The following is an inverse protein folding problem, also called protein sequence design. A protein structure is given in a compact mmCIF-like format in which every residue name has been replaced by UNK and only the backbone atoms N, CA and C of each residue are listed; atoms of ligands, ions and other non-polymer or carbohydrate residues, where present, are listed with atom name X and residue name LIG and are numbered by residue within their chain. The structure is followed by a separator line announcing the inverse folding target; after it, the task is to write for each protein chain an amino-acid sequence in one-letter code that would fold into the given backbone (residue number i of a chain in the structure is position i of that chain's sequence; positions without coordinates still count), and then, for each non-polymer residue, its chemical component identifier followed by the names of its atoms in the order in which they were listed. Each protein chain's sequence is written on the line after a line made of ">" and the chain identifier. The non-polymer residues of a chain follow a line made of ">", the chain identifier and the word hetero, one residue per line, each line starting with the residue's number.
data_IF_980915476345
#
_entry.id   IF_980915476345
#
_cell.length_a   1.000
_cell.length_b   1.000
_cell.length_c   1.000
_cell.angle_alpha   90.00
_cell.angle_beta   90.00
_cell.angle_gamma   90.00
#
_symmetry.space_group_name_H-M   'P 1'
#
loop_
_entity.id
_entity.type
_entity.pdbx_description
1 polymer ?
#
# COMPACT_ATOMS: atom_id res chain seq x y z
N UNK A 1 4.64 -3.25 -0.68
CA UNK A 1 2.59 -3.52 -0.60
C UNK A 1 2.56 -2.17 -1.26
N UNK A 2 1.31 -2.18 -1.26
CA UNK A 2 0.42 -0.75 -1.55
C UNK A 2 -1.17 -0.79 -1.18
N UNK A 3 -1.46 0.44 -1.02
CA UNK A 3 -2.91 0.78 -0.25
C UNK A 3 -3.42 1.86 -1.54
N UNK A 4 -4.50 1.06 -2.04
CA UNK A 4 -4.74 1.93 -2.99
C UNK A 4 -4.52 1.97 -4.32
N UNK A 5 -4.78 1.09 -5.43
CA UNK A 5 -4.45 1.39 -7.14
C UNK A 5 -5.34 2.51 -7.36
N UNK A 6 -4.49 3.55 -7.97
CA UNK A 6 -4.85 4.78 -8.55
C UNK A 6 -4.36 4.53 -10.16
N UNK A 7 -3.09 3.89 -10.74
CA UNK A 7 -2.28 3.50 -11.71
C UNK A 7 -2.20 2.12 -11.79
N UNK A 8 -3.18 1.35 -12.37
CA UNK A 8 -2.23 -0.06 -12.27
C UNK A 8 -0.91 -0.44 -12.73
N UNK A 9 -0.60 0.21 -13.92
CA UNK A 9 0.18 0.29 -15.24
C UNK A 9 1.83 0.45 -14.49
N UNK A 10 1.47 1.69 -13.50
CA UNK A 10 3.16 2.48 -12.59
C UNK A 10 2.99 1.49 -11.31
N UNK A 11 2.29 1.05 -10.91
CA UNK A 11 2.16 -0.68 -10.32
C UNK A 11 2.85 -1.31 -10.40
N UNK A 12 2.81 -2.13 -11.66
CA UNK A 12 3.41 -3.03 -12.29
C UNK A 12 4.82 -3.04 -13.06
N UNK A 13 4.84 -1.71 -13.29
CA UNK A 13 6.30 -1.19 -13.11
C UNK A 13 6.86 -1.03 -12.00
N UNK A 14 6.80 -0.95 -11.02
CA UNK A 14 7.30 -0.80 -10.06
C UNK A 14 7.53 -1.71 -9.86
N UNK A 15 6.56 -3.06 -9.62
CA UNK A 15 6.50 -4.45 -8.68
C UNK A 15 7.83 -5.33 -9.92
N UNK A 16 7.70 -5.20 -11.57
CA UNK A 16 8.76 -5.68 -12.49
C UNK A 16 10.16 -5.04 -11.73
N UNK A 17 10.21 -3.60 -11.94
CA UNK A 17 11.57 -3.27 -11.53
C UNK A 17 11.94 -3.87 -9.83
N UNK A 18 11.36 -3.87 -9.27
CA UNK A 18 12.25 -4.92 -7.98
C UNK A 18 12.01 -6.26 -8.52
N UNK A 19 11.35 -6.72 -9.12
CA UNK A 19 11.61 -8.53 -9.18
C UNK A 19 13.17 -8.66 -9.70
N UNK A 20 13.31 -7.69 -11.00
CA UNK A 20 14.52 -7.32 -11.26
C UNK A 20 15.73 -7.17 -11.00
N UNK A 21 15.79 -6.25 -9.31
CA UNK A 21 16.34 -5.75 -9.04
C UNK A 21 17.15 -6.78 -7.81
N UNK A 22 15.84 -7.80 -7.65
CA UNK A 22 16.22 -8.79 -6.62
C UNK A 22 17.15 -9.66 -6.96
N UNK A 23 17.99 -10.56 -5.96
CA UNK A 23 18.83 -11.44 -5.93
C UNK A 23 18.12 -12.67 -6.58
N UNK A 24 19.09 -13.62 -7.59
CA UNK A 24 18.91 -15.53 -7.39
C UNK A 24 18.13 -15.50 -6.43
N UNK A 25 17.28 -15.78 -6.62
CA UNK A 25 16.39 -16.94 -5.16
C UNK A 25 15.51 -16.55 -4.44
N UNK A 26 15.52 -15.23 -4.41
CA UNK A 26 14.30 -14.02 -3.55
C UNK A 26 13.24 -13.71 -4.26
N UNK A 27 12.43 -14.20 -3.43
CA UNK A 27 10.85 -13.96 -4.28
C UNK A 27 10.46 -12.72 -3.91
N UNK A 28 10.09 -11.82 -4.77
CA UNK A 28 9.31 -10.46 -4.46
C UNK A 28 7.65 -11.23 -4.03
N UNK A 29 7.10 -10.05 -2.89
CA UNK A 29 5.88 -10.46 -2.65
C UNK A 29 5.12 -8.95 -2.54
N UNK A 30 4.09 -9.03 -3.72
CA UNK A 30 3.37 -7.43 -3.69
C UNK A 30 2.08 -8.06 -2.99
N UNK A 31 1.54 -7.01 -2.37
CA UNK A 31 0.65 -7.51 -1.67
C UNK A 31 -0.27 -5.80 -1.81
N UNK A 32 -1.01 -5.73 -2.18
CA UNK A 32 -2.72 -4.57 -2.63
C UNK A 32 -3.62 -4.99 -1.87
N UNK A 33 -4.12 -3.92 -0.85
CA UNK A 33 -5.44 -3.75 -0.64
C UNK A 33 -5.76 -2.53 -1.43
N UNK A 34 -7.04 -2.32 -1.84
CA UNK A 34 -7.93 -1.72 -2.41
C UNK A 34 -9.49 -2.43 -2.45
N UNK A 35 -10.46 -1.79 -2.59
CA UNK A 35 -11.51 -1.67 -2.86
C UNK A 35 -12.12 -2.35 -4.01
N UNK A 36 -11.30 -2.46 -5.61
CA UNK A 36 -11.80 -2.98 -6.46
C UNK A 36 -13.19 -2.75 -6.22
N UNK A 37 -14.15 -4.04 -7.26
CA UNK A 37 -14.68 -4.07 -7.08
C UNK A 37 -15.90 -3.16 -6.65
N UNK A 38 -15.80 -2.86 -5.14
CA UNK A 38 -16.65 -2.06 -4.46
C UNK A 38 -16.18 -0.44 -4.73
N UNK A 39 -15.09 0.24 -5.67
CA UNK A 39 -14.99 1.18 -6.30
C UNK A 39 -16.18 2.25 -6.75
N UNK A 40 -16.88 3.45 -6.41
CA UNK A 40 -17.85 3.59 -7.11
C UNK A 40 -17.53 4.33 -8.56
N UNK A 41 -18.51 3.87 -9.71
CA UNK A 41 -17.80 4.26 -10.78
C UNK A 41 -17.24 4.79 -11.32
N UNK A 42 -17.33 6.16 -10.81
CA UNK A 42 -16.53 7.33 -10.94
C UNK A 42 -15.18 7.71 -10.93
N UNK A 43 -14.75 6.43 -10.05
CA UNK A 43 -13.58 5.88 -9.76
C UNK A 43 -12.90 4.54 -10.35
N UNK A 44 -11.71 4.60 -11.41
CA UNK A 44 -11.50 3.93 -11.85
C UNK A 44 -11.26 2.47 -11.84
N UNK A 45 -12.72 1.54 -12.90
CA UNK A 45 -13.35 0.51 -12.42
C UNK A 45 -12.08 -0.52 -12.33
N UNK A 46 -11.14 -1.10 -11.70
CA UNK A 46 -9.84 -2.25 -11.90
C UNK A 46 -10.99 -3.09 -11.21
N UNK A 47 -11.55 -3.70 -11.54
CA UNK A 47 -12.03 -5.15 -10.61
C UNK A 47 -10.67 -6.19 -10.31
N UNK A 48 -11.10 -6.54 -9.29
CA UNK A 48 -10.10 -7.98 -8.79
C UNK A 48 -9.42 -8.84 -10.07
N UNK A 49 -10.36 -9.38 -10.52
CA UNK A 49 -9.87 -10.37 -11.78
C UNK A 49 -9.23 -9.54 -12.77
N UNK A 50 -9.82 -8.19 -13.04
CA UNK A 50 -8.68 -7.55 -13.98
C UNK A 50 -7.46 -7.08 -13.65
N UNK A 51 -6.98 -6.62 -11.99
CA UNK A 51 -6.03 -6.65 -11.20
C UNK A 51 -5.12 -8.03 -11.08
N UNK A 52 -6.00 -8.93 -10.71
CA UNK A 52 -4.76 -10.28 -10.63
C UNK A 52 -4.29 -10.81 -12.03
N UNK A 53 -5.15 -10.23 -13.71
CA UNK A 53 -4.31 -10.96 -14.81
C UNK A 53 -3.70 -9.80 -14.90
N UNK A 54 -3.77 -8.67 -14.60
CA UNK A 54 -2.48 -7.67 -15.12
C UNK A 54 -1.44 -7.71 -13.81
N UNK A 55 -1.17 -8.49 -12.74
CA UNK A 55 0.15 -8.10 -11.94
C UNK A 55 0.47 -9.43 -12.32
N UNK A 56 0.03 -10.56 -12.71
CA UNK A 56 0.19 -11.85 -13.28
C UNK A 56 1.28 -12.21 -14.07
N UNK A 57 1.50 -10.78 -14.99
CA UNK A 57 2.86 -10.70 -15.87
C UNK A 57 3.73 -10.52 -15.03
N UNK A 58 3.93 -10.17 -14.01
CA UNK A 58 5.13 -9.40 -12.48
C UNK A 58 6.42 -10.44 -12.16
N UNK A 59 5.83 -11.39 -12.28
CA UNK A 59 7.34 -12.44 -11.46
C UNK A 59 7.34 -12.30 -10.02
N UNK A 60 6.04 -11.33 -9.60
CA UNK A 60 5.85 -11.64 -7.93
C UNK A 60 5.32 -12.91 -7.43
N UNK A 61 4.90 -12.94 -6.11
CA UNK A 61 4.15 -13.30 -5.90
C UNK A 61 3.05 -12.26 -5.21
N UNK A 62 1.74 -12.52 -6.06
CA UNK A 62 0.64 -11.39 -5.78
C UNK A 62 -0.48 -11.64 -4.96
N UNK A 63 -0.68 -11.09 -3.71
CA UNK A 63 -1.89 -11.16 -2.92
C UNK A 63 -3.05 -9.82 -3.22
N UNK A 64 -3.95 -9.61 -3.48
CA UNK A 64 -4.98 -8.99 -3.59
C UNK A 64 -6.00 -8.64 -2.43
N UNK A 65 -5.59 -7.85 -1.99
CA UNK A 65 -7.15 -7.88 -0.52
C UNK A 65 -8.29 -6.73 -0.94
N UNK A 66 -9.08 -7.41 -0.92
CA UNK A 66 -10.36 -6.50 -1.00
C UNK A 66 -11.48 -6.04 -0.14
N UNK A 67 -11.29 -4.60 0.30
CA UNK A 67 -12.24 -4.23 0.96
C UNK A 67 -11.71 -2.87 1.20
N UNK A 68 -11.90 -2.01 2.43
CA UNK A 68 -11.55 -0.93 2.83
C UNK A 68 -10.41 -0.98 3.75
N UNK A 69 -9.38 -0.08 3.43
CA UNK A 69 -8.31 -0.39 4.18
C UNK A 69 -8.15 -0.88 5.89
N UNK A 70 -8.96 -0.39 6.39
CA UNK A 70 -8.43 -0.41 8.18
C UNK A 70 -8.63 -1.68 8.11
N UNK A 71 -10.11 -2.40 7.50
CA UNK A 71 -10.31 -4.13 7.66
C UNK A 71 -9.89 -4.55 6.95
N UNK A 72 -9.02 -4.08 6.14
CA UNK A 72 -8.31 -5.13 5.01
C UNK A 72 -6.97 -5.25 5.34
N UNK A 73 -6.35 -4.24 6.49
CA UNK A 73 -5.21 -4.42 6.61
C UNK A 73 -5.45 -5.05 8.46
N UNK A 74 -5.99 -5.13 8.79
CA UNK A 74 -6.21 -5.60 9.95
C UNK A 74 -6.40 -6.79 9.83
N UNK A 75 -6.93 -7.68 8.62
CA UNK A 75 -7.06 -8.73 8.20
C UNK A 75 -5.84 -9.53 8.05
N UNK A 76 -4.80 -9.05 7.20
CA UNK A 76 -3.65 -9.04 6.69
C UNK A 76 -2.44 -8.63 7.53
N UNK A 77 -2.94 -8.08 8.66
CA UNK A 77 -1.45 -7.58 9.28
C UNK A 77 -0.28 -8.51 9.89
N UNK A 78 -0.88 -9.79 10.17
CA UNK A 78 0.24 -11.21 10.58
C UNK A 78 1.03 -11.46 9.50
N UNK A 79 0.34 -11.41 8.27
CA UNK A 79 0.96 -11.67 7.20
C UNK A 79 2.03 -11.33 6.37
N UNK A 80 2.00 -9.57 6.38
CA UNK A 80 1.93 -8.36 5.89
C UNK A 80 3.99 -8.43 6.98
N UNK A 81 4.09 -8.34 7.65
CA UNK A 81 5.25 -8.71 8.50
C UNK A 81 6.64 -8.02 8.09
N UNK A 82 7.12 -7.03 8.64
CA UNK A 82 8.58 -7.04 7.54
C UNK A 82 8.43 -6.51 6.17
N UNK A 83 7.72 -5.40 6.02
CA UNK A 83 7.35 -5.28 4.54
C UNK A 83 8.66 -3.96 4.23
N UNK A 84 9.34 -4.21 3.45
CA UNK A 84 10.14 -3.41 2.88
C UNK A 84 10.09 -1.96 2.31
N UNK A 85 8.98 -2.12 1.24
CA UNK A 85 8.12 -1.05 0.78
C UNK A 85 6.78 -0.95 0.91
N UNK A 86 5.99 0.22 1.50
CA UNK A 86 4.64 0.38 1.33
C UNK A 86 4.60 2.20 0.56
N UNK A 87 3.70 1.25 -0.48
CA UNK A 87 3.48 2.47 -1.01
C UNK A 87 1.72 3.06 -0.88
N UNK A 88 1.09 4.59 -0.47
CA UNK A 88 0.12 5.08 -0.77
C UNK A 88 -0.46 5.69 -1.75
N UNK A 89 -1.62 5.56 -2.50
CA UNK A 89 -1.85 5.92 -3.37
C UNK A 89 -2.46 7.58 -2.84
N UNK A 90 -2.40 8.05 -4.08
CA UNK A 90 -2.39 9.77 -3.92
C UNK A 90 -4.19 10.32 -3.02
N UNK A 91 -5.35 9.39 -3.15
CA UNK A 91 -6.56 9.51 -2.83
C UNK A 91 -6.46 8.18 -1.42
N UNK A 92 -5.95 8.17 -1.32
CA UNK A 92 -5.51 7.02 0.16
C UNK A 92 -4.33 7.15 0.45
N UNK A 93 -4.89 8.45 1.46
CA UNK A 93 -4.40 8.46 2.92
C UNK A 93 -5.62 8.38 4.16
N UNK A 94 -5.61 7.57 4.21
CA UNK A 94 -6.61 7.50 5.84
C UNK A 94 -6.55 8.82 6.87
N UNK A 95 -6.68 9.95 6.44
CA UNK A 95 -6.77 11.37 7.74
C UNK A 95 -7.24 10.33 9.07
N UNK A 96 -6.79 10.35 9.81
CA UNK A 96 -6.79 9.71 11.12
C UNK A 96 -7.86 8.71 11.66
N UNK A 97 -7.68 8.00 10.62
CA UNK A 97 -7.86 6.31 10.76
C UNK A 97 -6.89 5.45 11.62
N UNK A 98 -7.02 5.63 13.21
CA UNK A 98 -6.68 5.42 14.47
C UNK A 98 -6.64 3.60 14.34
N UNK A 99 -7.41 2.68 13.35
CA UNK A 99 -6.65 1.30 13.65
C UNK A 99 -6.26 1.41 12.70
N UNK A 100 -6.13 2.12 11.61
CA UNK A 100 -5.03 1.60 10.40
C UNK A 100 -3.61 2.58 10.81
N UNK A 101 -3.22 3.52 11.49
CA UNK A 101 -2.33 3.96 12.13
C UNK A 101 -1.85 3.04 13.28
N UNK A 102 -2.72 2.29 14.01
CA UNK A 102 -2.28 1.05 15.02
C UNK A 102 -1.01 0.12 14.13
N UNK A 103 -1.96 -0.75 13.31
CA UNK A 103 -1.22 -1.43 12.39
C UNK A 103 0.04 -1.32 11.84
N UNK A 104 0.13 -0.42 11.34
CA UNK A 104 1.11 0.47 10.34
C UNK A 104 2.40 -0.04 10.96
N UNK A 105 2.61 0.65 12.18
CA UNK A 105 4.41 0.41 12.58
C UNK A 105 4.33 -0.70 12.54
N UNK A 106 3.66 -1.76 12.97
CA UNK A 106 3.99 -3.50 13.10
C UNK A 106 4.34 -3.98 11.41
N UNK A 107 3.66 -3.69 10.53
CA UNK A 107 4.45 -4.09 9.57
C UNK A 107 5.70 -3.54 9.05
N UNK A 108 6.44 -2.59 9.92
CA UNK A 108 7.70 -2.19 9.43
C UNK A 108 8.84 -2.85 10.08
N UNK A 109 9.90 -2.46 9.49
CA UNK A 109 11.12 -2.72 9.99
C UNK A 109 12.54 -1.83 9.48
N UNK A 110 13.23 -1.53 10.76
CA UNK A 110 14.09 -0.17 10.59
C UNK A 110 14.58 -0.01 9.11
N UNK A 111 14.66 -0.77 7.82
CA UNK A 111 15.16 -0.17 7.00
C UNK A 111 13.87 -0.50 5.90
N UNK A 112 12.67 -0.24 6.24
CA UNK A 112 11.13 -0.28 5.91
C UNK A 112 11.41 1.37 5.24
N UNK A 113 10.50 1.66 3.83
CA UNK A 113 10.52 2.96 3.28
C UNK A 113 8.98 3.23 2.96
N UNK A 114 8.72 4.10 3.31
CA UNK A 114 6.82 4.47 3.45
C UNK A 114 6.76 5.72 2.33
N UNK A 115 6.26 5.41 0.99
CA UNK A 115 5.87 6.38 0.32
C UNK A 115 4.47 6.51 0.03
N UNK A 116 4.47 8.07 -0.09
CA UNK A 116 3.08 8.31 -0.46
C UNK A 116 3.25 9.06 -2.38
N UNK A 117 2.41 8.66 -2.76
CA UNK A 117 1.90 9.12 -4.05
C UNK A 117 1.34 10.30 -3.92
N UNK A 118 2.21 11.23 -5.38
CA UNK A 118 0.67 12.65 -4.86
C UNK A 118 1.41 13.17 -6.76
N UNK A 119 0.23 13.56 -7.44
CA UNK A 119 0.60 14.33 -8.86
C UNK A 119 0.95 15.62 -8.61
N UNK A 120 1.85 16.19 -9.16
CA UNK A 120 2.51 17.09 -8.94
C UNK A 120 2.96 18.07 -10.63
N UNK A 121 2.39 19.39 -10.41
CA UNK A 121 2.62 20.09 -11.58
C UNK A 121 1.69 20.01 -12.42
N UNK A 122 1.60 20.94 -13.93
CA UNK A 122 1.10 20.92 -15.32
C UNK A 122 0.51 19.73 -15.77
N UNK A 123 1.98 18.72 -15.91
CA UNK A 123 2.09 17.64 -16.70
C UNK A 123 1.51 16.68 -15.65
N UNK A 124 0.70 16.55 -14.34
CA UNK A 124 -0.09 15.85 -13.49
C UNK A 124 1.24 14.20 -13.29
N UNK A 125 2.58 14.49 -13.48
CA UNK A 125 4.00 13.66 -13.05
C UNK A 125 3.33 12.99 -11.53
N UNK A 126 3.87 11.59 -11.16
CA UNK A 126 3.10 10.76 -10.41
C UNK A 126 4.68 11.28 -9.24
N UNK A 127 4.95 11.90 -8.34
CA UNK A 127 6.01 12.08 -7.25
C UNK A 127 5.66 11.33 -6.16
N UNK A 128 6.97 11.15 -5.90
CA UNK A 128 6.44 10.37 -4.67
C UNK A 128 7.14 10.90 -3.33
N UNK A 129 6.64 11.34 -2.11
CA UNK A 129 6.85 11.59 -1.07
C UNK A 129 7.01 10.78 0.16
N UNK A 130 8.45 10.57 1.17
CA UNK A 130 8.51 9.91 1.94
C UNK A 130 7.52 10.26 3.27
N UNK A 131 7.00 9.39 3.79
CA UNK A 131 6.53 9.36 5.27
C UNK A 131 7.76 8.66 6.40
N UNK A 132 8.00 9.56 7.14
CA UNK A 132 9.14 9.04 7.99
C UNK A 132 8.74 8.12 9.08
N UNK A 133 9.40 7.14 9.33
CA UNK A 133 8.94 6.45 10.93
C UNK A 133 8.25 7.25 11.93
N UNK A 134 9.16 8.45 12.47
CA UNK A 134 8.67 9.07 13.28
C UNK A 134 7.11 9.94 13.18
N UNK A 135 7.04 9.89 11.64
CA UNK A 135 5.68 10.32 11.18
C UNK A 135 4.46 9.39 11.54
N UNK A 136 5.23 8.19 11.08
CA UNK A 136 4.36 6.98 11.09
C UNK A 136 3.69 6.78 12.99
N UNK A 137 4.40 6.66 13.21
CA UNK A 137 5.03 6.86 15.14
C UNK A 137 3.93 7.84 15.77
N UNK A 138 4.18 9.19 15.19
CA UNK A 138 3.55 10.08 16.07
C UNK A 138 1.89 9.97 15.32
N UNK A 139 1.34 9.28 13.99
CA UNK A 139 0.12 9.27 13.77
C UNK A 139 -0.60 7.88 14.38
N UNK A 140 0.42 6.78 14.22
CA UNK A 140 0.04 5.69 15.53
C UNK A 140 -0.37 6.49 17.14
N UNK A 141 0.22 6.96 17.52
CA UNK A 141 0.19 7.44 19.00
C UNK A 141 -1.08 8.37 18.92
N UNK A 142 -1.80 8.78 18.24
CA UNK A 142 -2.82 9.67 18.30
C UNK A 142 -3.77 9.32 17.74
N UNK A 143 -4.25 8.10 16.91
CA UNK A 143 -5.12 7.35 16.71
C UNK A 143 -5.50 6.65 17.94
N UNK A 144 -4.79 5.85 19.23
CA UNK A 144 -4.75 5.23 19.94
C UNK A 144 -5.99 6.02 21.21
N UNK A 145 -7.15 5.78 21.10
CA UNK A 145 -7.99 5.92 22.72
C UNK A 145 -7.15 5.58 23.65
N UNK A 146 -7.04 6.63 24.46
CA UNK A 146 -6.19 7.27 25.56
C UNK A 146 -7.12 6.07 27.06
N UNK A 147 -6.21 4.73 26.93
CA UNK A 147 -7.13 3.75 27.83
C UNK A 147 -6.72 4.46 29.16
N UNK A 148 -7.94 5.33 29.43
CA UNK A 148 -8.46 5.63 31.27
C UNK A 148 -8.24 4.17 31.70
N UNK A 149 -6.83 4.51 33.03
CA UNK A 149 -6.88 3.51 33.91
C UNK A 149 -7.49 3.23 35.05
#
# INVERSE_FOLDING_TARGET
>A
MEFGITDPDRSLRLVKLAVEACSPGQQVCYTALDLFDARSEKRSPLTIKQAHRHFASSGAKVQLVPGPLPEGLARTANTLLGSDLIIFAEDVVPANDGRFWFYLPRLLHPESCVLRAHRAGVDQECRFAEITHAEVERRASIGLPRRVA
#
